data_IF_765477739198
#
_entry.id   IF_765477739198
#
_cell.length_a   1.000
_cell.length_b   1.000
_cell.length_c   1.000
_cell.angle_alpha   90.00
_cell.angle_beta   90.00
_cell.angle_gamma   90.00
#
_symmetry.space_group_name_H-M   'P 1'
#
loop_
_entity.id
_entity.type
_entity.pdbx_description
1 polymer ?
#
# COMPACT_ATOMS: atom_id res chain seq x y z
N UNK A 1 -27.09 -6.16 27.21
CA UNK A 1 -25.91 -5.65 26.40
C UNK A 1 -25.44 -6.89 25.32
N UNK A 2 -25.59 -6.60 24.14
CA UNK A 2 -24.85 -7.66 22.84
C UNK A 2 -23.68 -7.96 22.99
N UNK A 3 -23.47 -9.03 22.24
CA UNK A 3 -22.22 -9.34 22.14
C UNK A 3 -21.03 -8.76 21.43
N UNK A 4 -21.16 -7.74 21.65
CA UNK A 4 -20.17 -6.38 21.09
C UNK A 4 -19.00 -6.43 21.63
N UNK A 5 -17.82 -6.16 21.40
CA UNK A 5 -16.77 -6.40 22.10
C UNK A 5 -16.32 -4.63 22.49
N UNK A 6 -16.66 -4.04 21.63
CA UNK A 6 -15.88 -2.52 21.77
C UNK A 6 -17.51 -1.55 21.69
N UNK A 7 -17.07 -0.44 22.46
CA UNK A 7 -18.41 0.58 22.21
C UNK A 7 -17.57 1.95 21.31
N UNK A 8 -18.63 2.81 20.53
CA UNK A 8 -17.73 3.65 19.42
C UNK A 8 -18.27 4.90 20.07
N UNK A 9 -18.39 6.00 19.68
CA UNK A 9 -18.24 7.18 19.97
C UNK A 9 -17.57 8.57 19.40
N UNK A 10 -18.38 9.00 18.36
CA UNK A 10 -17.59 10.07 17.71
C UNK A 10 -17.82 11.57 18.30
N UNK A 11 -16.58 11.78 18.23
CA UNK A 11 -15.75 12.75 19.03
C UNK A 11 -15.72 14.70 18.51
N UNK A 12 -16.45 15.45 18.55
CA UNK A 12 -16.38 17.30 18.27
C UNK A 12 -16.81 17.96 19.35
N UNK A 13 -16.26 19.43 19.19
CA UNK A 13 -16.88 20.59 20.00
C UNK A 13 -17.87 20.46 19.60
N UNK A 14 -19.23 20.81 20.65
CA UNK A 14 -20.08 22.19 21.23
C UNK A 14 -20.43 23.20 20.15
N UNK A 15 -21.02 22.75 19.54
CA UNK A 15 -21.39 23.69 18.07
C UNK A 15 -20.18 23.69 16.96
N UNK A 16 -19.45 22.40 16.64
CA UNK A 16 -18.43 22.44 15.84
C UNK A 16 -18.59 22.98 14.29
N UNK A 17 -17.90 24.28 14.05
CA UNK A 17 -18.04 24.34 12.35
C UNK A 17 -19.29 25.64 12.65
N UNK A 18 -19.88 26.17 13.81
CA UNK A 18 -20.83 27.30 13.98
C UNK A 18 -20.68 28.66 15.05
N UNK A 19 -20.84 29.69 14.42
CA UNK A 19 -20.74 30.72 15.41
C UNK A 19 -20.92 30.59 16.70
N UNK A 20 -21.31 29.46 17.35
CA UNK A 20 -22.23 29.16 18.44
C UNK A 20 -20.63 27.67 18.96
N UNK A 21 -19.49 27.75 18.07
CA UNK A 21 -18.93 26.94 19.03
C UNK A 21 -18.14 27.07 20.50
N UNK A 22 -17.60 25.94 21.27
CA UNK A 22 -17.30 25.89 22.65
C UNK A 22 -16.68 24.89 22.94
N UNK A 23 -15.71 24.93 23.48
CA UNK A 23 -14.12 24.00 23.91
C UNK A 23 -14.70 23.07 24.78
N UNK A 24 -16.43 22.74 24.87
CA UNK A 24 -16.86 21.29 25.14
C UNK A 24 -17.04 20.06 24.33
N UNK A 25 -16.08 19.41 24.41
CA UNK A 25 -15.54 17.98 24.14
C UNK A 25 -17.03 17.27 23.80
N UNK A 26 -17.83 16.82 22.88
CA UNK A 26 -19.26 16.08 22.95
C UNK A 26 -19.41 14.99 22.03
N UNK A 27 -20.09 13.94 22.69
CA UNK A 27 -20.31 12.59 21.49
C UNK A 27 -21.32 12.78 20.34
N UNK A 28 -21.10 13.65 18.98
CA UNK A 28 -21.71 13.67 17.90
C UNK A 28 -21.61 13.31 16.87
N UNK A 29 -21.93 12.44 15.91
CA UNK A 29 -21.58 12.03 14.32
C UNK A 29 -21.81 13.32 13.34
N UNK A 30 -21.01 13.93 12.23
CA UNK A 30 -21.41 14.64 11.68
C UNK A 30 -22.71 14.05 10.41
N UNK A 31 -23.41 15.31 10.09
CA UNK A 31 -23.65 16.91 10.50
C UNK A 31 -24.15 17.11 11.44
N UNK A 32 -24.15 16.36 12.71
CA UNK A 32 -24.85 17.03 13.70
C UNK A 32 -23.44 17.60 14.14
N UNK A 33 -23.90 18.78 14.44
CA UNK A 33 -22.63 19.54 15.14
C UNK A 33 -22.68 19.73 16.86
N UNK A 34 -23.95 19.21 17.45
CA UNK A 34 -24.17 19.21 19.11
C UNK A 34 -24.96 18.19 19.73
N UNK A 35 -24.83 17.81 20.83
CA UNK A 35 -25.11 17.09 21.74
C UNK A 35 -25.45 16.87 23.22
N UNK A 36 -26.73 16.30 23.83
CA UNK A 36 -26.98 17.03 25.21
C UNK A 36 -26.15 16.32 25.91
N UNK A 37 -25.25 15.27 25.25
CA UNK A 37 -24.22 13.82 26.03
C UNK A 37 -22.93 14.72 25.78
N UNK A 38 -21.89 14.97 27.02
CA UNK A 38 -20.84 15.12 27.06
C UNK A 38 -19.75 14.58 27.14
N UNK A 39 -18.62 14.44 26.41
CA UNK A 39 -17.63 13.28 26.47
C UNK A 39 -17.00 12.88 27.58
N UNK A 40 -17.17 13.68 28.98
CA UNK A 40 -17.07 13.33 30.26
C UNK A 40 -17.79 12.30 30.81
N UNK A 41 -19.22 12.55 30.30
CA UNK A 41 -20.62 12.12 30.67
C UNK A 41 -20.80 10.23 30.63
N UNK A 42 -20.23 10.53 28.75
CA UNK A 42 -20.09 8.89 28.19
C UNK A 42 -19.04 8.50 28.51
N UNK A 43 -18.22 8.83 28.73
CA UNK A 43 -17.00 7.92 29.82
C UNK A 43 -17.18 7.14 30.93
N UNK A 44 -17.66 8.15 31.68
CA UNK A 44 -18.30 7.65 32.98
C UNK A 44 -19.24 6.64 32.52
N UNK A 45 -20.09 6.42 31.48
CA UNK A 45 -21.12 5.21 31.35
C UNK A 45 -20.36 4.21 30.53
N UNK A 46 -19.37 4.50 29.92
CA UNK A 46 -18.68 3.56 28.86
C UNK A 46 -17.84 2.34 29.93
N UNK A 47 -17.16 3.03 30.89
CA UNK A 47 -16.57 2.14 31.14
C UNK A 47 -17.04 1.28 32.51
N UNK A 48 -18.04 1.57 32.79
CA UNK A 48 -18.96 0.57 33.55
C UNK A 48 -19.55 -0.40 32.73
N UNK A 49 -19.62 -0.52 31.06
CA UNK A 49 -19.78 -1.73 30.27
C UNK A 49 -18.52 -2.55 30.29
N UNK A 50 -18.07 -2.18 31.17
CA UNK A 50 -16.46 -3.21 30.58
C UNK A 50 -16.30 -3.96 29.15
N UNK A 51 -16.69 -3.19 28.15
CA UNK A 51 -16.08 -2.88 26.82
C UNK A 51 -14.95 -2.12 26.72
N UNK A 52 -14.19 -2.80 24.93
CA UNK A 52 -12.90 -1.47 24.71
C UNK A 52 -13.64 -0.59 24.37
N UNK A 53 -13.00 0.82 24.33
CA UNK A 53 -13.56 2.28 23.54
C UNK A 53 -13.08 2.51 22.58
N UNK A 54 -13.38 2.69 21.63
CA UNK A 54 -13.29 3.58 20.52
C UNK A 54 -13.56 5.26 20.92
N UNK A 55 -12.92 6.00 20.37
CA UNK A 55 -12.70 7.59 20.45
C UNK A 55 -12.65 7.77 18.89
N UNK A 56 -13.90 8.13 17.63
CA UNK A 56 -13.51 8.76 16.33
C UNK A 56 -13.57 9.79 16.15
N UNK A 57 -12.38 10.74 16.68
CA UNK A 57 -12.23 12.18 16.22
C UNK A 57 -12.49 12.80 14.82
N UNK A 58 -13.95 13.67 14.73
CA UNK A 58 -14.53 14.07 13.34
C UNK A 58 -13.94 15.89 13.75
N UNK A 59 -12.79 16.17 14.34
CA UNK A 59 -12.40 17.54 14.04
C UNK A 59 -10.86 17.59 15.35
N UNK A 60 -9.65 18.25 14.64
CA UNK A 60 -8.86 18.45 15.14
C UNK A 60 -8.62 19.22 16.93
N UNK A 61 -9.64 20.55 16.31
CA UNK A 61 -9.97 21.08 17.58
C UNK A 61 -10.55 20.44 18.97
N UNK A 62 -10.42 18.97 18.41
CA UNK A 62 -11.45 18.34 19.68
C UNK A 62 -10.57 17.92 20.70
N UNK A 63 -9.50 17.15 19.76
CA UNK A 63 -8.66 16.36 20.42
C UNK A 63 -7.88 16.56 21.83
N UNK A 64 -7.28 17.99 21.64
CA UNK A 64 -6.63 17.76 22.79
C UNK A 64 -6.95 18.11 24.41
N UNK A 65 -8.53 18.87 23.60
CA UNK A 65 -9.54 18.96 24.79
C UNK A 65 -10.05 17.67 25.40
N UNK A 66 -10.93 16.87 24.75
CA UNK A 66 -11.08 15.41 24.93
C UNK A 66 -9.95 14.31 25.66
N UNK A 67 -8.67 14.33 25.00
CA UNK A 67 -7.68 13.79 25.63
C UNK A 67 -7.06 14.09 26.92
N UNK A 68 -7.43 15.20 27.44
CA UNK A 68 -7.20 15.79 28.76
C UNK A 68 -8.12 14.87 29.47
N UNK A 69 -9.67 14.93 29.23
CA UNK A 69 -10.52 14.47 29.49
C UNK A 69 -10.54 12.61 29.61
N UNK A 70 -9.80 11.96 28.86
CA UNK A 70 -9.61 10.52 28.47
C UNK A 70 -8.81 10.85 30.07
N UNK A 71 -7.57 11.50 29.53
CA UNK A 71 -6.07 11.28 31.14
C UNK A 71 -6.85 11.45 32.22
N UNK A 72 -7.85 12.31 32.80
CA UNK A 72 -8.18 12.45 33.78
C UNK A 72 -9.00 11.05 34.03
N UNK A 73 -9.40 10.61 33.56
CA UNK A 73 -10.51 8.97 33.12
C UNK A 73 -9.91 8.04 33.41
N UNK A 74 -8.21 7.54 33.13
CA UNK A 74 -7.50 6.82 32.84
C UNK A 74 -7.44 5.66 33.85
N UNK A 75 -6.94 6.40 35.54
CA UNK A 75 -7.87 5.31 36.90
C UNK A 75 -8.27 4.60 36.99
N UNK A 76 -10.18 4.65 35.83
CA UNK A 76 -10.99 4.11 35.68
C UNK A 76 -10.97 3.39 34.22
N UNK A 77 -10.14 3.87 33.57
CA UNK A 77 -9.91 2.31 31.75
C UNK A 77 -9.23 1.82 32.15
N UNK A 78 -9.94 0.64 32.62
CA UNK A 78 -9.24 -0.86 32.86
C UNK A 78 -9.73 -1.19 31.53
N UNK A 79 -9.65 -1.20 30.26
CA UNK A 79 -10.40 -1.53 29.04
C UNK A 79 -9.61 -1.17 27.95
N UNK A 80 -9.12 -1.52 27.03
CA UNK A 80 -8.38 -1.15 25.58
C UNK A 80 -8.89 0.15 25.20
N UNK A 81 -8.31 0.89 24.83
CA UNK A 81 -8.76 2.81 24.67
C UNK A 81 -8.22 2.57 22.59
N UNK A 82 -8.76 2.77 22.02
CA UNK A 82 -8.66 2.88 21.05
C UNK A 82 -9.02 4.51 20.16
N UNK A 83 -8.22 5.10 19.41
CA UNK A 83 -8.04 6.79 19.64
C UNK A 83 -8.20 6.46 17.73
N UNK A 84 -9.23 6.79 16.82
CA UNK A 84 -9.76 6.85 15.49
C UNK A 84 -9.94 7.88 15.19
N UNK A 85 -9.28 8.64 13.86
CA UNK A 85 -9.85 8.98 12.80
C UNK A 85 -9.13 8.71 11.51
N UNK A 86 -10.01 9.85 10.73
CA UNK A 86 -9.99 9.71 9.44
C UNK A 86 -8.36 10.90 9.07
N UNK A 87 -7.20 10.54 8.55
CA UNK A 87 -6.18 11.40 8.36
C UNK A 87 -5.12 11.06 7.35
N UNK A 88 -5.73 10.89 6.22
CA UNK A 88 -6.09 10.61 4.54
C UNK A 88 -7.06 10.74 4.12
N UNK A 89 -6.66 11.08 2.53
CA UNK A 89 -7.58 11.06 1.68
C UNK A 89 -7.84 9.65 1.03
N UNK A 90 -9.02 9.34 0.99
CA UNK A 90 -9.27 7.67 0.59
C UNK A 90 -9.89 7.44 -1.05
N UNK A 91 -10.30 6.56 -1.06
CA UNK A 91 -11.36 6.58 -2.50
C UNK A 91 -12.76 7.24 -2.00
N UNK A 92 -13.04 8.00 -3.05
CA UNK A 92 -13.84 9.01 -3.95
C UNK A 92 -13.65 9.88 -2.45
N UNK A 93 -12.77 10.45 -1.92
CA UNK A 93 -12.87 11.43 -0.99
C UNK A 93 -13.05 12.94 -1.53
N UNK A 94 -13.45 13.23 -2.91
CA UNK A 94 -13.92 14.00 -3.37
C UNK A 94 -15.58 14.53 -2.71
N UNK A 95 -16.29 13.07 -2.46
CA UNK A 95 -17.64 12.99 -2.46
C UNK A 95 -17.91 13.00 -0.66
N UNK A 96 -16.66 12.87 0.57
CA UNK A 96 -16.73 12.49 1.01
C UNK A 96 -17.43 13.91 2.23
N UNK A 97 -18.30 13.67 2.93
CA UNK A 97 -18.87 14.92 3.78
C UNK A 97 -17.70 16.08 4.70
N UNK A 98 -16.46 15.17 4.95
CA UNK A 98 -15.81 15.78 6.14
C UNK A 98 -14.48 15.61 5.10
N UNK A 99 -13.59 16.67 5.90
CA UNK A 99 -12.24 16.70 5.50
C UNK A 99 -11.50 15.62 6.37
N UNK A 100 -10.07 14.94 6.48
CA UNK A 100 -9.67 14.18 6.86
C UNK A 100 -8.98 15.08 7.84
N UNK A 101 -8.58 14.84 9.18
CA UNK A 101 -7.83 14.94 10.13
C UNK A 101 -6.33 15.80 9.75
N UNK A 102 -5.69 16.93 10.58
CA UNK A 102 -3.96 17.00 10.31
C UNK A 102 -3.45 15.56 10.70
N UNK A 103 -3.07 14.37 9.71
CA UNK A 103 -2.42 13.80 10.38
C UNK A 103 -1.05 13.81 12.16
N UNK A 104 -0.51 14.87 11.42
CA UNK A 104 0.76 15.00 12.26
C UNK A 104 0.63 15.63 14.01
N UNK A 105 -0.39 16.76 13.51
CA UNK A 105 -1.02 16.97 14.84
C UNK A 105 -1.72 16.00 16.01
N UNK A 106 -2.59 15.10 15.43
CA UNK A 106 -3.48 13.93 16.15
C UNK A 106 -2.40 12.89 16.06
N UNK A 107 -2.07 12.46 15.37
CA UNK A 107 -0.83 11.39 16.24
C UNK A 107 -0.02 11.90 17.08
N UNK A 108 0.57 13.00 17.17
CA UNK A 108 1.28 13.45 17.96
C UNK A 108 1.12 13.95 19.21
N UNK A 109 -0.48 14.30 19.77
CA UNK A 109 -1.28 14.62 20.64
C UNK A 109 -1.73 13.09 21.39
N UNK A 110 -2.14 12.13 20.67
CA UNK A 110 -2.54 10.66 21.19
C UNK A 110 -1.18 10.48 22.05
N UNK A 111 -0.19 10.45 21.17
CA UNK A 111 1.05 9.67 21.67
C UNK A 111 1.53 9.92 22.88
N UNK A 112 1.48 12.06 22.93
CA UNK A 112 1.62 12.41 24.08
C UNK A 112 0.76 12.21 25.49
N UNK A 113 -0.22 12.15 25.06
CA UNK A 113 -1.40 12.37 26.37
C UNK A 113 -2.05 10.57 26.50
N UNK A 114 -1.70 9.90 25.90
CA UNK A 114 -2.16 8.32 25.70
C UNK A 114 -1.39 7.59 25.27
N UNK A 115 -0.29 7.13 25.40
CA UNK A 115 0.28 6.22 24.37
C UNK A 115 0.35 4.79 24.68
N UNK A 116 -0.84 4.45 25.71
CA UNK A 116 -1.44 2.83 26.05
C UNK A 116 -2.29 2.97 25.13
N UNK A 117 -2.65 3.76 23.73
CA UNK A 117 -4.03 3.57 23.26
C UNK A 117 -3.30 2.56 22.02
N UNK A 118 -4.56 2.18 21.12
CA UNK A 118 -3.61 2.12 19.65
C UNK A 118 -5.02 2.65 19.14
N UNK A 119 -3.66 3.43 18.13
CA UNK A 119 -3.96 4.44 17.16
C UNK A 119 -4.70 3.41 15.58
N UNK A 120 -5.80 4.18 15.51
CA UNK A 120 -7.12 3.73 14.40
C UNK A 120 -6.96 4.49 13.60
N UNK A 121 -6.07 4.63 12.42
CA UNK A 121 -6.16 5.28 11.11
C UNK A 121 -6.80 5.29 10.24
N UNK A 122 -7.93 5.74 9.59
CA UNK A 122 -8.81 5.84 8.26
C UNK A 122 -8.38 6.86 7.13
N UNK A 123 -8.98 6.62 6.29
CA UNK A 123 -9.45 7.56 4.87
C UNK A 123 -10.80 8.05 5.29
N UNK A 124 -10.76 9.03 4.90
CA UNK A 124 -11.56 9.83 4.49
C UNK A 124 -12.20 8.82 3.19
N UNK A 125 -13.86 8.66 3.30
CA UNK A 125 -14.56 7.98 1.82
C UNK A 125 -15.95 8.26 1.45
N UNK A 126 -15.95 8.70 0.24
CA UNK A 126 -16.89 9.13 -0.12
C UNK A 126 -18.18 7.56 -0.57
N UNK A 127 -19.25 7.88 -0.09
CA UNK A 127 -20.27 6.50 -1.40
C UNK A 127 -20.23 6.90 -2.77
N UNK A 128 -19.81 6.16 -3.72
CA UNK A 128 -20.38 6.17 -4.85
C UNK A 128 -20.53 4.52 -5.51
N UNK A 129 -21.41 4.21 -6.54
CA UNK A 129 -21.60 3.37 -6.68
C UNK A 129 -20.89 3.40 -8.16
N UNK A 130 -19.95 3.98 -9.04
CA UNK A 130 -19.22 4.44 -9.83
C UNK A 130 -17.66 4.71 -9.74
N UNK A 131 -17.80 5.50 -8.68
CA UNK A 131 -16.58 5.95 -7.87
C UNK A 131 -15.19 4.90 -7.77
N UNK A 132 -14.23 5.25 -7.11
CA UNK A 132 -13.15 4.65 -7.13
C UNK A 132 -13.79 3.55 -5.84
N UNK A 133 -13.32 2.23 -6.61
CA UNK A 133 -13.78 1.08 -5.77
C UNK A 133 -12.74 0.62 -5.26
N UNK A 134 -11.36 0.92 -4.85
CA UNK A 134 -9.77 0.72 -4.41
C UNK A 134 -9.08 1.09 -3.54
N UNK A 135 -8.24 0.88 -2.45
CA UNK A 135 -7.22 1.78 -1.66
C UNK A 135 -6.25 1.77 -2.61
N UNK A 136 -5.97 2.71 -4.00
CA UNK A 136 -4.73 2.61 -4.58
C UNK A 136 -3.41 2.54 -3.80
N UNK A 137 -2.49 2.56 -4.45
CA UNK A 137 -0.91 2.14 -3.82
C UNK A 137 -0.81 3.51 -3.58
N UNK A 138 -1.04 4.78 -4.09
CA UNK A 138 -0.78 6.19 -3.96
C UNK A 138 -1.49 6.21 -2.38
N UNK A 139 -2.78 6.23 -2.11
CA UNK A 139 -3.14 6.27 -0.78
C UNK A 139 -2.29 5.65 0.51
N UNK A 140 -1.96 4.44 0.06
CA UNK A 140 -1.52 3.14 1.07
C UNK A 140 -0.16 3.75 1.25
N UNK A 141 0.47 4.19 0.52
CA UNK A 141 1.48 4.54 0.52
C UNK A 141 1.77 5.95 1.50
N UNK A 142 0.86 7.21 1.10
CA UNK A 142 0.38 8.32 2.05
C UNK A 142 0.53 7.59 3.36
N UNK A 143 -0.51 6.84 3.71
CA UNK A 143 -0.70 6.41 4.98
C UNK A 143 0.58 5.75 5.64
N UNK A 144 1.17 5.08 4.88
CA UNK A 144 2.90 4.49 5.30
C UNK A 144 3.59 6.05 5.96
N UNK A 145 3.63 6.64 4.68
CA UNK A 145 4.18 8.12 4.75
C UNK A 145 3.61 8.89 6.12
N UNK A 146 2.98 8.87 6.56
CA UNK A 146 2.34 9.52 7.95
C UNK A 146 2.33 8.57 8.97
N UNK A 147 2.81 7.39 8.79
CA UNK A 147 2.63 6.52 10.23
C UNK A 147 4.09 6.24 10.51
N UNK A 148 5.05 6.16 9.32
CA UNK A 148 6.39 6.05 9.51
C UNK A 148 7.50 7.92 9.85
N UNK A 149 6.83 9.04 9.38
CA UNK A 149 7.33 10.13 9.62
C UNK A 149 6.87 10.30 11.12
N UNK A 150 5.78 10.12 11.46
CA UNK A 150 5.62 10.25 12.39
C UNK A 150 6.31 8.82 14.45
N UNK A 151 7.53 8.46 13.71
CA UNK A 151 7.55 7.56 14.20
C UNK A 151 6.49 6.26 15.61
N UNK A 152 5.74 6.10 14.66
CA UNK A 152 4.71 5.13 15.93
C UNK A 152 4.93 4.27 16.35
N UNK A 153 5.13 4.29 17.95
CA UNK A 153 5.31 2.99 18.28
C UNK A 153 4.12 2.44 19.34
N UNK A 154 3.09 2.87 18.91
CA UNK A 154 1.60 2.42 19.79
C UNK A 154 0.78 1.13 18.88
N UNK A 155 0.40 0.36 19.27
CA UNK A 155 -0.58 -0.26 18.24
C UNK A 155 -1.11 0.02 17.13
N UNK A 156 -0.89 -0.49 16.21
CA UNK A 156 -1.64 0.34 14.79
C UNK A 156 -2.85 -0.56 14.23
N UNK A 157 -3.80 -0.14 14.05
CA UNK A 157 -5.00 -0.57 12.87
C UNK A 157 -5.12 0.58 12.26
N UNK A 158 -5.62 0.28 10.96
CA UNK A 158 -6.24 1.15 9.89
C UNK A 158 -7.98 0.36 9.78
N UNK A 159 -8.30 1.84 9.88
CA UNK A 159 -10.09 1.80 8.75
C UNK A 159 -9.86 1.56 7.36
N UNK A 160 -10.66 0.19 7.52
CA UNK A 160 -10.75 0.02 6.21
C UNK A 160 -12.70 -0.18 6.00
N UNK A 161 -13.14 0.00 4.82
CA UNK A 161 -14.46 -0.02 4.47
C UNK A 161 -13.62 -1.27 3.67
N UNK A 162 -15.32 -2.62 4.61
CA UNK A 162 -14.90 -3.67 3.75
C UNK A 162 -15.11 -3.94 2.36
N UNK A 163 -16.36 -3.25 1.93
CA UNK A 163 -16.72 -3.67 0.20
C UNK A 163 -15.30 -3.30 -0.52
N UNK A 164 -14.23 -2.66 -0.19
CA UNK A 164 -13.25 -2.42 -0.98
C UNK A 164 -11.82 -3.55 -0.94
N UNK A 165 -12.00 -4.44 0.32
CA UNK A 165 -10.88 -4.88 0.41
C UNK A 165 -10.44 -5.87 -0.42
N UNK A 166 -11.63 -6.52 -1.03
CA UNK A 166 -10.97 -7.17 -2.26
C UNK A 166 -10.48 -6.87 -3.30
N UNK A 167 -10.74 -5.77 -3.39
CA UNK A 167 -9.54 -5.01 -5.13
C UNK A 167 -8.26 -4.50 -4.49
N UNK A 168 -8.12 -4.13 -2.51
CA UNK A 168 -7.23 -3.43 -2.52
C UNK A 168 -6.04 -4.48 -1.64
N UNK A 169 -6.10 -5.74 -1.52
CA UNK A 169 -6.25 -6.97 -0.82
C UNK A 169 -4.23 -6.58 -1.03
N UNK A 170 -3.63 -6.74 -1.98
CA UNK A 170 -2.16 -6.43 -1.87
C UNK A 170 -1.59 -5.38 -1.52
N UNK A 171 -2.47 -4.37 -1.62
CA UNK A 171 -1.78 -2.73 -1.04
C UNK A 171 -1.94 -2.82 0.31
N UNK A 172 -3.34 -3.10 1.27
CA UNK A 172 -3.74 -3.49 2.36
C UNK A 172 -2.74 -4.40 3.23
N UNK A 173 -2.37 -5.60 2.70
CA UNK A 173 -0.88 -6.21 3.47
C UNK A 173 0.35 -5.38 3.06
N UNK A 174 0.51 -4.99 1.91
CA UNK A 174 1.72 -3.85 1.95
C UNK A 174 1.74 -3.49 3.25
N UNK A 175 0.85 -2.46 3.09
CA UNK A 175 0.77 -1.73 4.27
C UNK A 175 0.91 -2.21 5.74
N UNK A 176 -0.02 -3.59 6.18
CA UNK A 176 0.65 -4.03 6.85
C UNK A 176 1.94 -4.46 7.25
N UNK A 177 2.75 -5.03 6.53
CA UNK A 177 3.85 -5.86 6.46
C UNK A 177 5.26 -4.45 6.90
N UNK A 178 4.62 -3.05 6.15
CA UNK A 178 5.70 -2.10 6.47
C UNK A 178 5.65 -1.62 7.66
N UNK A 179 4.36 -1.41 8.39
CA UNK A 179 4.07 -1.12 9.59
C UNK A 179 3.69 -1.88 10.59
N UNK A 180 3.67 -3.32 10.93
CA UNK A 180 3.27 -3.99 11.95
C UNK A 180 1.87 -4.06 12.01
N UNK A 181 0.98 -3.09 11.46
CA UNK A 181 -0.08 -2.81 11.79
C UNK A 181 -1.54 -3.77 11.41
N UNK A 182 -2.70 -4.09 12.01
CA UNK A 182 -4.15 -4.90 11.81
C UNK A 182 -5.04 -3.94 11.28
N UNK A 183 -6.20 -4.58 10.32
CA UNK A 183 -7.03 -3.81 9.63
C UNK A 183 -8.14 -3.90 10.73
N UNK A 184 -8.95 -2.52 10.73
CA UNK A 184 -10.42 -2.84 11.17
C UNK A 184 -11.06 -3.14 9.89
N UNK A 185 -12.12 -3.61 9.41
CA UNK A 185 -12.84 -3.93 8.25
C UNK A 185 -14.25 -3.17 9.05
N UNK A 186 -14.48 -1.69 8.67
CA UNK A 186 -16.18 -1.22 8.89
C UNK A 186 -17.28 -1.02 7.36
N UNK A 187 -18.10 -0.85 7.44
CA UNK A 187 -19.34 -1.14 6.70
C UNK A 187 -20.25 0.16 7.48
N UNK A 188 -20.21 0.97 6.44
CA UNK A 188 -21.12 2.10 6.13
C UNK A 188 -22.65 1.54 6.18
N UNK A 189 -23.69 2.25 6.56
CA UNK A 189 -25.45 1.07 6.43
C UNK A 189 -25.24 0.86 4.88
N UNK A 190 -24.96 1.98 3.82
CA UNK A 190 -25.38 1.86 2.28
C UNK A 190 -24.74 0.89 2.18
N UNK A 191 -23.60 0.40 2.38
CA UNK A 191 -22.65 -0.80 1.70
C UNK A 191 -23.26 -2.58 1.69
N UNK A 192 -23.65 -2.58 0.84
CA UNK A 192 -23.85 -4.02 0.63
C UNK A 192 -23.07 -4.94 0.17
N UNK A 193 -22.73 -6.01 1.41
CA UNK A 193 -21.11 -6.47 1.64
C UNK A 193 -22.30 -8.01 1.19
N UNK A 194 -21.06 -8.66 0.29
CA UNK A 194 -20.86 -10.25 -0.01
C UNK A 194 -20.35 -11.28 0.94
N UNK A 195 -20.82 -11.94 1.83
CA UNK A 195 -20.25 -12.75 2.79
C UNK A 195 -18.90 -13.33 2.15
N UNK A 196 -18.51 -13.96 0.91
CA UNK A 196 -18.35 -14.93 0.02
C UNK A 196 -16.78 -13.87 -0.18
N UNK A 197 -16.96 -12.56 -0.74
CA UNK A 197 -15.94 -12.10 -0.98
C UNK A 197 -14.98 -11.64 0.45
N UNK A 198 -15.67 -11.45 1.71
CA UNK A 198 -15.14 -11.14 2.84
C UNK A 198 -14.67 -12.57 3.30
N UNK A 199 -15.09 -13.68 2.96
CA UNK A 199 -14.15 -14.73 3.54
C UNK A 199 -12.96 -15.18 2.33
N UNK A 200 -13.30 -15.01 1.17
CA UNK A 200 -12.03 -14.58 0.63
C UNK A 200 -10.90 -13.93 0.84
N UNK A 201 -11.46 -12.67 1.20
CA UNK A 201 -9.92 -11.72 2.51
C UNK A 201 -9.38 -12.71 3.30
N UNK A 202 -10.88 -13.01 4.37
CA UNK A 202 -10.31 -13.90 5.26
C UNK A 202 -9.08 -14.39 5.22
N UNK A 203 -9.46 -15.72 4.33
CA UNK A 203 -8.21 -16.70 4.04
C UNK A 203 -6.75 -16.62 3.31
N UNK A 204 -6.78 -14.89 2.54
CA UNK A 204 -5.44 -14.42 2.61
C UNK A 204 -4.87 -13.24 3.60
N UNK A 205 -5.65 -13.14 4.71
CA UNK A 205 -4.95 -12.29 6.15
C UNK A 205 -4.88 -12.77 7.03
N UNK A 206 -4.19 -12.93 7.85
CA UNK A 206 -4.02 -14.04 9.34
C UNK A 206 -5.33 -13.50 10.13
N UNK A 207 -5.84 -14.43 10.84
CA UNK A 207 -6.64 -13.95 11.59
C UNK A 207 -6.86 -13.11 13.11
N UNK A 208 -5.50 -12.89 13.34
CA UNK A 208 -4.74 -12.22 14.69
C UNK A 208 -4.89 -10.62 13.94
N UNK A 209 -5.14 -10.87 12.39
CA UNK A 209 -4.47 -9.17 12.10
C UNK A 209 -5.86 -8.94 11.72
N UNK A 210 -6.79 -9.05 11.86
CA UNK A 210 -8.24 -8.39 10.88
C UNK A 210 -9.34 -7.93 12.37
N UNK A 211 -9.76 -6.96 12.71
CA UNK A 211 -10.99 -6.90 13.59
C UNK A 211 -11.87 -6.38 12.78
N UNK A 212 -13.28 -7.06 12.63
CA UNK A 212 -14.32 -6.93 11.91
C UNK A 212 -15.61 -6.47 12.49
N UNK A 213 -15.71 -4.96 11.77
CA UNK A 213 -16.82 -4.14 12.97
C UNK A 213 -18.22 -4.19 11.42
N UNK A 214 -18.69 -5.11 11.75
CA UNK A 214 -19.59 -5.60 10.14
C UNK A 214 -20.40 -5.67 10.99
N UNK A 215 -22.02 -6.10 10.19
CA UNK A 215 -23.02 -6.31 10.28
C UNK A 215 -23.48 -7.89 11.22
N UNK A 216 -24.00 -8.29 12.11
CA UNK A 216 -23.70 -9.36 12.51
C UNK A 216 -24.08 -10.58 12.18
N UNK A 217 -24.92 -10.12 11.03
CA UNK A 217 -25.45 -11.28 9.99
C UNK A 217 -24.16 -11.69 8.95
N UNK A 218 -23.41 -11.32 8.72
CA UNK A 218 -22.00 -11.39 7.88
C UNK A 218 -21.43 -11.92 8.82
N UNK A 219 -21.05 -11.17 10.02
CA UNK A 219 -20.26 -12.01 11.27
C UNK A 219 -20.48 -13.73 11.41
N UNK A 220 -21.79 -13.84 11.62
CA UNK A 220 -22.39 -15.10 11.84
C UNK A 220 -21.88 -15.82 10.50
N UNK A 221 -22.06 -15.88 9.53
CA UNK A 221 -21.95 -16.06 8.14
C UNK A 221 -20.43 -16.75 8.26
N UNK A 222 -19.11 -15.91 8.78
CA UNK A 222 -17.96 -15.81 8.81
C UNK A 222 -17.49 -16.93 9.61
N UNK A 223 -18.32 -16.71 11.06
CA UNK A 223 -18.09 -17.90 11.48
C UNK A 223 -18.46 -19.35 11.74
N UNK A 224 -19.13 -19.67 10.59
CA UNK A 224 -19.54 -20.76 9.97
C UNK A 224 -18.50 -21.45 9.53
N UNK A 225 -17.94 -20.59 8.95
CA UNK A 225 -16.82 -21.74 8.21
C UNK A 225 -15.46 -21.55 8.53
N UNK A 226 -14.88 -22.67 8.93
CA UNK A 226 -13.46 -22.81 9.78
C UNK A 226 -12.25 -22.26 8.58
N UNK A 227 -10.79 -21.56 9.26
CA UNK A 227 -10.06 -21.08 8.94
C UNK A 227 -8.90 -22.20 8.02
N UNK A 228 -9.42 -22.79 7.19
CA UNK A 228 -8.77 -24.07 6.75
C UNK A 228 -8.45 -23.99 5.73
N UNK A 229 -7.35 -22.66 5.00
CA UNK A 229 -6.71 -22.45 3.71
C UNK A 229 -5.63 -21.91 4.51
N UNK A 230 -4.61 -23.37 3.57
CA UNK A 230 -3.17 -23.02 3.26
C UNK A 230 -2.84 -21.57 2.16
N UNK A 231 -2.61 -20.48 2.78
CA UNK A 231 -2.18 -19.27 1.57
C UNK A 231 -1.57 -20.21 0.42
N UNK A 232 -1.80 -19.64 -0.58
CA UNK A 232 -0.96 -20.33 -2.26
C UNK A 232 -0.30 -19.35 -2.19
N UNK A 233 0.98 -20.22 -1.97
CA UNK A 233 2.52 -19.32 -1.96
C UNK A 233 3.25 -19.26 -2.83
N UNK A 234 2.51 -20.07 -3.97
CA UNK A 234 2.85 -19.80 -5.68
C UNK A 234 3.29 -18.92 -6.23
N UNK A 235 2.99 -17.55 -5.69
CA UNK A 235 2.62 -16.15 -5.97
C UNK A 235 3.30 -15.19 -5.13
N UNK A 236 4.09 -15.75 -3.90
CA UNK A 236 4.81 -14.64 -3.32
C UNK A 236 6.00 -14.43 -3.69
N UNK A 237 6.42 -13.23 -3.48
CA UNK A 237 8.03 -12.94 -3.92
C UNK A 237 8.68 -13.01 -3.20
N UNK A 238 9.95 -13.92 -3.61
CA UNK A 238 11.02 -14.67 -2.72
C UNK A 238 11.92 -13.57 -1.70
N UNK A 239 11.96 -12.58 -1.25
CA UNK A 239 12.46 -11.75 -0.14
C UNK A 239 13.87 -12.52 0.08
N UNK A 240 13.67 -13.15 0.19
CA UNK A 240 15.35 -14.21 0.78
C UNK A 240 16.29 -14.16 -0.18
N UNK A 241 16.18 -14.06 -1.57
CA UNK A 241 16.84 -14.13 -3.01
C UNK A 241 17.25 -12.75 -3.20
N UNK A 242 16.71 -12.16 -2.53
CA UNK A 242 17.20 -10.18 -3.14
C UNK A 242 17.69 -9.89 -1.99
N UNK A 243 19.25 -8.84 -2.59
CA UNK A 243 19.61 -8.18 -1.70
C UNK A 243 19.40 -6.46 -1.92
N UNK A 244 18.81 -6.10 -0.93
CA UNK A 244 18.87 -4.34 -1.46
C UNK A 244 20.11 -3.43 -1.25
N UNK A 245 20.56 -2.47 -2.38
CA UNK A 245 22.11 -1.66 -1.91
C UNK A 245 21.73 -0.52 -2.17
N UNK A 246 21.68 -0.12 -0.58
CA UNK A 246 21.66 0.85 0.29
C UNK A 246 22.97 2.04 -0.29
N UNK A 247 23.17 2.56 -1.14
CA UNK A 247 24.34 3.62 -1.71
C UNK A 247 24.19 5.15 -1.58
N UNK A 248 23.24 5.84 -1.72
CA UNK A 248 23.05 7.16 -1.51
C UNK A 248 21.75 7.62 -0.87
N UNK A 249 21.81 8.77 -0.30
CA UNK A 249 20.50 9.55 0.42
C UNK A 249 19.83 9.36 -0.90
N UNK A 250 18.57 9.40 0.09
CA UNK A 250 17.27 9.43 -1.27
C UNK A 250 16.53 8.45 -1.61
N UNK A 251 17.27 6.75 -1.56
CA UNK A 251 17.03 5.87 -2.05
C UNK A 251 15.77 5.52 -0.92
N UNK A 252 14.27 5.20 -1.28
CA UNK A 252 13.34 4.29 -0.90
C UNK A 252 13.39 3.49 -1.27
N UNK A 253 13.32 2.08 -0.46
CA UNK A 253 13.10 0.79 -1.16
C UNK A 253 12.31 -0.15 0.05
N UNK A 254 10.89 -0.65 -0.68
CA UNK A 254 9.91 -1.34 0.58
C UNK A 254 9.44 -2.21 -0.22
N UNK A 255 10.12 -3.72 0.44
CA UNK A 255 9.85 -4.89 0.18
C UNK A 255 8.63 -5.72 0.43
N UNK A 256 7.37 -5.99 0.17
CA UNK A 256 6.40 -6.51 0.83
C UNK A 256 6.23 -8.01 0.01
N UNK A 257 5.66 -8.85 0.36
CA UNK A 257 5.42 -10.41 0.06
C UNK A 257 4.96 -10.58 -1.10
N UNK A 258 4.26 -9.90 -1.85
CA UNK A 258 3.55 -9.73 -2.69
C UNK A 258 3.94 -7.86 -3.44
N UNK A 259 4.32 -6.86 -3.50
CA UNK A 259 4.66 -5.98 -4.05
C UNK A 259 5.88 -5.35 -3.27
N UNK A 260 6.56 -4.49 -4.41
CA UNK A 260 7.75 -3.94 -4.18
C UNK A 260 7.85 -2.43 -4.43
N UNK A 261 7.96 -1.38 -3.38
CA UNK A 261 7.74 0.07 -4.03
C UNK A 261 8.95 0.48 -3.61
N UNK A 262 9.49 0.97 -4.96
CA UNK A 262 11.19 1.87 -4.79
C UNK A 262 11.21 3.04 -5.66
N UNK A 263 12.34 4.21 -5.27
CA UNK A 263 12.56 5.08 -5.78
C UNK A 263 13.91 5.29 -5.27
N UNK A 264 14.56 5.38 -6.67
CA UNK A 264 15.97 5.72 -6.61
C UNK A 264 16.57 4.76 -6.57
N UNK A 265 15.87 2.97 -6.26
CA UNK A 265 16.30 1.92 -5.57
C UNK A 265 16.69 0.94 -6.62
N UNK A 266 17.75 0.15 -6.00
CA UNK A 266 18.45 -0.81 -6.70
C UNK A 266 17.85 -2.64 -5.76
N UNK A 267 17.71 -3.45 -6.41
CA UNK A 267 17.62 -4.82 -5.44
C UNK A 267 18.53 -5.63 -6.67
N UNK A 268 19.33 -6.63 -6.03
CA UNK A 268 20.13 -7.22 -6.87
C UNK A 268 19.87 -8.93 -6.29
N UNK A 269 20.07 -10.04 -7.18
CA UNK A 269 20.00 -11.28 -6.75
C UNK A 269 20.88 -11.97 -5.78
N UNK A 270 20.55 -12.60 -5.11
CA UNK A 270 21.84 -13.07 -3.97
C UNK A 270 22.25 -14.25 -4.71
N UNK A 271 21.65 -15.21 -5.82
CA UNK A 271 22.06 -16.50 -6.38
C UNK A 271 21.97 -15.75 -8.00
N UNK A 272 22.48 -17.03 -8.57
CA UNK A 272 22.08 -16.94 -10.15
C UNK A 272 21.82 -17.85 -10.38
N UNK A 273 20.62 -17.14 -11.58
CA UNK A 273 19.12 -17.59 -12.39
C UNK A 273 19.64 -18.55 -13.47
N UNK A 274 19.30 -19.96 -13.37
CA UNK A 274 19.82 -20.84 -14.11
C UNK A 274 18.12 -21.44 -14.99
N UNK A 275 18.04 -22.04 -15.75
CA UNK A 275 17.31 -22.75 -16.75
C UNK A 275 16.86 -24.13 -15.76
N UNK A 276 15.94 -24.12 -15.25
CA UNK A 276 15.20 -25.60 -14.77
C UNK A 276 15.22 -26.37 -16.19
N UNK A 277 15.55 -27.63 -16.08
CA UNK A 277 15.07 -28.76 -16.59
C UNK A 277 14.01 -29.25 -17.30
N UNK A 278 13.94 -28.77 -18.66
CA UNK A 278 13.38 -28.38 -19.82
C UNK A 278 12.25 -27.44 -20.13
N UNK A 279 12.86 -26.61 -19.43
CA UNK A 279 12.58 -25.18 -19.84
C UNK A 279 13.53 -24.48 -20.92
N UNK A 280 13.03 -23.32 -22.01
CA UNK A 280 13.64 -22.98 -22.95
C UNK A 280 14.51 -21.72 -22.38
N UNK A 281 13.69 -20.79 -21.61
CA UNK A 281 13.78 -19.58 -20.96
C UNK A 281 13.77 -19.64 -19.51
N UNK A 282 14.74 -18.33 -19.08
CA UNK A 282 14.32 -18.11 -17.64
C UNK A 282 13.10 -16.78 -17.61
N UNK A 283 11.79 -16.67 -17.72
CA UNK A 283 10.87 -16.18 -17.72
C UNK A 283 10.02 -15.52 -16.18
N UNK A 284 10.56 -13.88 -16.71
CA UNK A 284 10.14 -13.13 -15.95
C UNK A 284 9.14 -11.99 -15.73
N UNK A 285 8.06 -12.63 -15.01
CA UNK A 285 6.75 -11.12 -15.42
C UNK A 285 6.26 -10.54 -14.16
N UNK A 286 5.50 -9.84 -14.59
CA UNK A 286 5.24 -8.82 -13.62
C UNK A 286 4.22 -7.93 -14.08
N UNK A 287 3.99 -6.73 -12.97
CA UNK A 287 3.04 -5.94 -13.59
C UNK A 287 3.67 -4.23 -12.89
N UNK A 288 4.08 -3.35 -13.25
CA UNK A 288 4.59 -1.64 -12.78
C UNK A 288 3.38 -1.24 -12.79
N UNK A 289 3.64 -0.02 -12.14
CA UNK A 289 2.25 1.03 -11.70
C UNK A 289 3.39 2.19 -11.31
N UNK A 290 3.62 3.25 -12.36
CA UNK A 290 4.18 4.29 -11.58
C UNK A 290 3.04 5.82 -10.87
N UNK A 291 3.57 5.65 -9.98
CA UNK A 291 2.73 6.50 -8.73
C UNK A 291 3.14 8.06 -8.61
N UNK A 292 2.98 9.10 -8.74
CA UNK A 292 3.66 10.44 -8.00
C UNK A 292 2.82 10.25 -7.28
N UNK A 293 3.49 10.97 -5.89
CA UNK A 293 3.32 11.16 -4.27
C UNK A 293 3.55 12.56 -4.64
N UNK A 294 2.72 13.39 -3.84
CA UNK A 294 3.35 15.13 -3.84
C UNK A 294 4.27 15.23 -2.61
N UNK A 295 5.67 14.22 -2.89
CA UNK A 295 6.68 15.36 -1.85
C UNK A 295 6.24 16.21 -1.76
N UNK A 296 6.91 16.98 -0.63
CA UNK A 296 7.61 18.32 0.35
C UNK A 296 8.44 18.57 -1.31
N UNK A 297 8.57 19.86 -1.80
CA UNK A 297 9.81 19.63 -2.98
C UNK A 297 11.26 19.83 -2.09
N UNK A 298 11.67 19.04 -2.40
CA UNK A 298 13.31 18.65 -2.28
C UNK A 298 13.78 20.23 -3.33
N UNK A 299 14.47 21.09 -2.94
CA UNK A 299 15.20 21.68 -3.94
C UNK A 299 16.60 21.06 -4.37
N UNK A 300 16.64 20.78 -5.45
CA UNK A 300 17.85 19.99 -5.91
C UNK A 300 17.64 19.23 -7.27
N UNK A 301 18.31 19.75 -8.19
CA UNK A 301 18.77 19.30 -9.47
C UNK A 301 17.66 18.13 -10.26
N UNK A 302 17.29 19.26 -11.71
CA UNK A 302 16.65 18.72 -12.70
C UNK A 302 18.23 17.46 -13.27
N UNK A 303 18.46 16.71 -12.72
CA UNK A 303 19.02 15.55 -13.70
C UNK A 303 17.85 14.52 -14.09
N UNK A 304 17.94 14.80 -15.90
CA UNK A 304 17.03 14.17 -16.43
C UNK A 304 16.99 12.27 -16.70
N UNK A 305 17.18 12.17 -15.40
CA UNK A 305 17.10 10.25 -15.64
C UNK A 305 15.76 10.22 -16.12
N UNK A 306 15.75 8.84 -16.90
CA UNK A 306 14.69 8.16 -17.41
C UNK A 306 13.79 7.55 -16.36
N UNK A 307 12.23 8.37 -16.14
CA UNK A 307 11.45 7.69 -15.06
C UNK A 307 10.67 6.54 -15.73
N UNK A 308 11.54 5.57 -15.05
CA UNK A 308 11.02 4.22 -15.38
C UNK A 308 11.44 2.80 -14.76
N UNK A 309 11.33 1.94 -14.95
CA UNK A 309 11.80 0.17 -13.92
C UNK A 309 12.64 -0.15 -15.24
N UNK A 310 14.16 -0.72 -14.64
CA UNK A 310 14.81 -1.47 -15.42
C UNK A 310 15.13 -2.37 -14.51
N UNK A 311 14.94 -3.82 -15.77
CA UNK A 311 14.97 -5.17 -15.12
C UNK A 311 16.19 -5.66 -15.60
N UNK A 312 17.39 -5.96 -14.94
CA UNK A 312 19.19 -6.19 -15.70
C UNK A 312 19.07 -7.70 -15.53
N UNK A 313 19.30 -8.39 -16.89
CA UNK A 313 19.64 -9.64 -17.29
C UNK A 313 21.17 -9.53 -17.12
N UNK A 314 21.78 -11.13 -16.69
CA UNK A 314 22.79 -11.46 -16.97
C UNK A 314 23.86 -10.15 -16.05
N UNK A 315 23.63 -10.27 -15.03
CA UNK A 315 24.24 -8.67 -14.29
C UNK A 315 25.97 -9.50 -13.88
N UNK A 316 27.16 -8.52 -14.34
CA UNK A 316 28.06 -9.38 -13.60
C UNK A 316 28.54 -9.03 -12.10
N UNK A 317 29.02 -9.96 -11.66
CA UNK A 317 29.58 -9.95 -10.41
C UNK A 317 30.40 -8.59 -9.73
N UNK A 318 30.78 -7.61 -10.43
CA UNK A 318 31.26 -7.02 -9.87
C UNK A 318 30.25 -5.53 -9.73
N UNK A 319 28.90 -6.07 -10.21
CA UNK A 319 28.31 -4.59 -9.94
C UNK A 319 27.97 -3.98 -8.58
N UNK A 320 27.77 -2.67 -8.75
CA UNK A 320 27.97 -1.91 -7.66
C UNK A 320 27.06 -1.13 -7.82
N UNK A 321 26.40 -0.42 -6.65
CA UNK A 321 25.44 0.26 -6.43
C UNK A 321 25.03 1.44 -7.75
N UNK A 322 25.64 1.91 -8.44
CA UNK A 322 25.69 2.35 -9.29
C UNK A 322 25.68 2.35 -10.84
N UNK A 323 26.79 1.30 -10.55
CA UNK A 323 26.66 0.99 -12.30
C UNK A 323 26.29 -1.01 -12.17
N UNK A 324 25.57 -0.92 -12.64
CA UNK A 324 25.03 -2.42 -12.69
C UNK A 324 25.50 -3.27 -14.66
N UNK A 325 26.42 -3.51 -14.97
CA UNK A 325 26.82 -3.98 -15.53
C UNK A 325 26.28 -5.07 -16.49
N UNK A 326 25.23 -5.09 -17.77
CA UNK A 326 24.86 -6.48 -17.92
C UNK A 326 23.68 -6.14 -18.73
N UNK A 327 22.50 -6.22 -19.27
CA UNK A 327 21.47 -6.20 -20.21
C UNK A 327 20.48 -5.78 -19.79
N UNK A 328 19.82 -4.71 -20.01
CA UNK A 328 18.85 -3.59 -19.25
C UNK A 328 17.70 -3.62 -20.04
N UNK A 329 16.56 -4.35 -19.76
CA UNK A 329 15.54 -4.39 -19.99
C UNK A 329 14.35 -3.25 -18.92
N UNK A 330 14.36 -1.92 -20.33
CA UNK A 330 13.93 -0.79 -19.57
C UNK A 330 12.49 -0.51 -19.80
N UNK A 331 11.14 -0.21 -19.21
CA UNK A 331 10.09 0.27 -19.04
C UNK A 331 10.03 1.83 -18.69
N UNK A 332 9.10 2.57 -19.39
CA UNK A 332 9.66 3.87 -19.30
C UNK A 332 8.29 4.13 -18.57
N UNK A 333 8.32 5.54 -17.78
CA UNK A 333 7.17 6.19 -17.21
C UNK A 333 5.67 6.20 -18.65
N UNK A 334 6.42 6.79 -19.72
CA UNK A 334 5.72 7.26 -20.72
C UNK A 334 5.63 6.07 -21.77
N UNK A 335 6.04 5.53 -21.32
CA UNK A 335 5.66 3.72 -22.07
C UNK A 335 7.04 3.27 -23.02
N UNK A 336 7.79 4.37 -23.53
CA UNK A 336 9.52 4.01 -24.00
C UNK A 336 9.77 2.76 -23.29
N UNK A 337 10.45 1.69 -24.18
CA UNK A 337 10.39 0.35 -23.96
C UNK A 337 12.32 0.11 -24.85
N UNK A 338 13.10 -0.06 -24.27
CA UNK A 338 14.41 -0.02 -24.42
C UNK A 338 14.58 -2.00 -24.25
N UNK A 339 15.77 -2.50 -24.65
CA UNK A 339 16.25 -3.67 -24.22
C UNK A 339 17.90 -2.73 -24.96
N UNK A 340 18.81 -2.82 -24.14
CA UNK A 340 20.50 -2.58 -23.93
C UNK A 340 21.08 -3.03 -23.36
N UNK A 341 22.85 -3.11 -24.11
CA UNK A 341 23.74 -3.17 -23.08
C UNK A 341 24.50 -1.71 -22.09
N UNK A 342 24.22 -2.54 -20.88
CA UNK A 342 24.44 -1.54 -19.72
C UNK A 342 26.13 -1.71 -19.35
N UNK A 343 27.01 -0.64 -19.57
CA UNK A 343 28.48 -0.63 -19.04
C UNK A 343 28.75 -1.78 -19.59
N UNK A 344 29.03 -2.74 -20.45
CA UNK A 344 29.52 -3.50 -21.08
C UNK A 344 31.09 -2.86 -21.98
N UNK A 345 32.28 -3.07 -21.41
CA UNK A 345 33.41 -2.53 -22.36
C UNK A 345 32.96 -2.92 -23.74
N UNK A 346 33.86 -1.36 -24.33
CA UNK A 346 33.66 -1.85 -25.95
C UNK A 346 31.55 -2.04 -27.07
N UNK A 347 30.64 -2.31 -26.00
CA UNK A 347 29.46 -2.69 -26.55
C UNK A 347 28.30 -1.59 -26.31
N UNK A 348 27.88 -1.11 -27.49
CA UNK A 348 26.86 -0.18 -27.20
C UNK A 348 25.39 -0.47 -28.39
N UNK A 349 24.84 -1.20 -27.88
CA UNK A 349 23.47 -2.10 -28.88
C UNK A 349 22.44 -1.88 -27.81
N UNK A 350 21.34 -1.49 -28.60
CA UNK A 350 19.91 -1.16 -28.09
C UNK A 350 18.96 -1.04 -29.23
N UNK A 351 17.68 -1.54 -28.79
CA UNK A 351 16.81 -1.95 -29.69
C UNK A 351 15.83 -0.78 -28.62
N UNK A 352 14.92 -0.37 -29.38
CA UNK A 352 13.82 0.78 -28.62
C UNK A 352 12.36 0.21 -29.23
N UNK A 353 11.34 0.49 -28.37
CA UNK A 353 10.21 0.34 -28.81
C UNK A 353 9.49 1.46 -28.18
N UNK A 354 8.23 1.35 -28.44
CA UNK A 354 6.94 2.32 -27.64
C UNK A 354 5.42 1.41 -27.54
N UNK A 355 5.15 1.87 -26.23
CA UNK A 355 3.59 0.99 -25.82
C UNK A 355 2.81 1.95 -25.96
N UNK A 356 1.76 2.11 -26.60
CA UNK A 356 0.77 3.42 -27.02
C UNK A 356 0.27 3.64 -25.80
N UNK A 357 -0.87 4.50 -25.37
CA UNK A 357 -1.63 5.23 -24.45
C UNK A 357 -1.29 5.90 -23.32
N UNK A 358 -2.23 6.33 -22.60
CA UNK A 358 -1.64 7.19 -21.22
C UNK A 358 -1.65 7.04 -20.03
N UNK A 359 -1.90 5.63 -19.48
CA UNK A 359 -1.72 5.56 -18.01
C UNK A 359 -0.47 4.84 -17.93
N UNK A 360 0.53 5.16 -17.23
CA UNK A 360 1.61 4.81 -16.96
C UNK A 360 1.66 3.57 -16.06
N UNK A 361 1.43 2.52 -16.53
CA UNK A 361 0.75 1.13 -15.82
C UNK A 361 0.82 0.38 -17.09
N UNK A 362 1.64 -1.10 -16.70
CA UNK A 362 2.41 -2.08 -17.38
C UNK A 362 2.53 -3.27 -16.88
N UNK A 363 1.61 -4.56 -18.02
CA UNK A 363 2.14 -5.43 -17.86
C UNK A 363 3.29 -5.94 -18.51
N UNK A 364 4.45 -6.54 -17.86
CA UNK A 364 5.62 -7.67 -18.63
C UNK A 364 5.74 -9.36 -18.37
N UNK A 365 6.48 -9.56 -19.76
CA UNK A 365 7.14 -10.79 -19.63
C UNK A 365 8.89 -10.66 -20.45
N UNK A 366 9.34 -11.06 -19.97
CA UNK A 366 10.84 -11.01 -20.20
C UNK A 366 11.20 -12.50 -20.19
N UNK A 367 11.74 -12.94 -21.51
CA UNK A 367 12.17 -14.00 -21.49
C UNK A 367 13.51 -14.09 -21.80
N UNK A 368 14.52 -14.72 -20.80
CA UNK A 368 16.21 -14.87 -21.37
C UNK A 368 16.41 -16.36 -21.86
N UNK A 369 16.46 -16.44 -23.46
CA UNK A 369 16.84 -17.66 -23.89
C UNK A 369 18.26 -18.01 -23.93
N UNK A 370 18.88 -18.41 -22.25
CA UNK A 370 20.10 -18.63 -22.57
C UNK A 370 20.82 -19.09 -23.41
N UNK A 371 20.13 -20.48 -23.94
CA UNK A 371 21.25 -21.20 -25.03
C UNK A 371 20.65 -20.55 -26.54
N UNK A 372 19.76 -19.49 -26.57
CA UNK A 372 20.11 -19.07 -28.07
C UNK A 372 20.01 -18.20 -28.35
N UNK A 373 21.11 -17.34 -27.41
CA UNK A 373 21.48 -16.28 -26.98
C UNK A 373 20.90 -14.89 -27.20
N UNK A 374 19.41 -14.85 -26.65
CA UNK A 374 18.11 -13.97 -27.15
C UNK A 374 17.49 -13.64 -25.75
N UNK A 375 17.54 -12.16 -25.92
CA UNK A 375 16.42 -11.74 -25.13
C UNK A 375 14.79 -11.28 -25.78
N UNK A 376 13.95 -11.61 -24.92
CA UNK A 376 12.38 -11.24 -25.52
C UNK A 376 11.64 -10.18 -24.61
N UNK A 377 11.56 -9.43 -24.63
CA UNK A 377 10.67 -8.28 -23.99
C UNK A 377 9.12 -8.15 -24.45
N UNK A 378 8.18 -8.59 -23.87
CA UNK A 378 6.51 -8.12 -24.35
C UNK A 378 6.19 -6.80 -23.25
N UNK A 379 5.78 -6.02 -23.48
CA UNK A 379 5.05 -4.88 -22.50
C UNK A 379 3.82 -4.55 -22.98
N UNK A 380 2.45 -4.77 -21.88
CA UNK A 380 1.15 -4.34 -22.28
C UNK A 380 1.38 -3.46 -21.36
N UNK A 381 0.18 -1.94 -22.16
CA UNK A 381 -0.49 -0.93 -21.10
C UNK A 381 -1.59 -1.71 -20.82
N UNK A 382 -1.81 -1.76 -19.48
CA UNK A 382 -3.39 -1.85 -18.76
C UNK A 382 -4.11 -0.67 -18.94
N UNK A 383 -5.95 -1.01 -18.93
CA UNK A 383 -6.57 0.13 -19.18
C UNK A 383 -6.48 0.53 -17.65
N UNK A 384 -6.54 -0.16 -16.90
CA UNK A 384 -6.34 0.06 -14.75
C UNK A 384 -5.45 -1.20 -14.63
N UNK A 385 -4.43 -0.74 -13.56
CA UNK A 385 -3.67 -1.24 -12.57
C UNK A 385 -4.76 -2.23 -11.44
N UNK A 386 -5.63 -2.15 -11.82
CA UNK A 386 -6.32 -2.97 -10.95
C UNK A 386 -7.33 -4.15 -11.48
N UNK A 387 -6.90 -3.94 -12.12
CA UNK A 387 -7.18 -5.71 -13.17
C UNK A 387 -5.91 -6.69 -12.92
N UNK A 388 -6.24 -7.48 -12.47
CA UNK A 388 -5.30 -9.00 -12.23
C UNK A 388 -5.29 -9.22 -14.24
N UNK A 389 -4.26 -9.53 -14.46
CA UNK A 389 -3.36 -9.78 -15.58
C UNK A 389 -4.41 -10.87 -16.39
N UNK A 390 -5.29 -11.23 -16.38
CA UNK A 390 -6.28 -12.02 -17.55
C UNK A 390 -7.00 -10.81 -18.57
N UNK A 391 -6.98 -9.92 -18.04
CA UNK A 391 -7.22 -8.92 -19.67
C UNK A 391 -6.52 -7.91 -20.06
N UNK A 392 -5.42 -8.58 -20.14
CA UNK A 392 -4.25 -7.95 -21.62
C UNK A 392 -5.24 -7.45 -22.73
N UNK A 393 -5.14 -5.68 -22.78
CA UNK A 393 -6.08 -5.41 -23.98
C UNK A 393 -5.02 -5.65 -24.93
N UNK A 394 -5.56 -7.25 -26.06
CA UNK A 394 -4.38 -7.25 -27.24
C UNK A 394 -3.89 -6.35 -28.10
N UNK A 395 -4.43 -5.18 -28.08
CA UNK A 395 -4.63 -3.95 -29.07
C UNK A 395 -3.64 -3.48 -28.25
N UNK A 396 -2.90 -3.52 -27.42
CA UNK A 396 -1.16 -2.64 -26.81
C UNK A 396 -0.68 -3.36 -26.26
N UNK A 397 -0.35 -4.60 -26.85
CA UNK A 397 0.99 -5.16 -26.79
C UNK A 397 2.83 -5.00 -27.61
N UNK A 398 2.95 -4.42 -27.23
CA UNK A 398 4.49 -4.60 -27.58
C UNK A 398 5.99 -5.81 -27.57
N UNK A 399 6.30 -6.21 -28.45
CA UNK A 399 7.34 -6.93 -28.41
C UNK A 399 8.62 -6.49 -29.08
N UNK A 400 9.56 -6.85 -27.78
CA UNK A 400 11.13 -6.13 -28.80
C UNK A 400 12.26 -7.62 -28.04
N UNK A 401 13.10 -8.14 -29.79
CA UNK A 401 14.06 -9.08 -29.43
C UNK A 401 15.24 -8.37 -29.22
N UNK A 402 16.10 -9.13 -28.82
CA UNK A 402 17.57 -8.29 -28.65
C UNK A 402 18.29 -9.42 -28.69
N UNK A 403 19.48 -9.85 -30.03
CA UNK A 403 20.12 -10.42 -30.17
C UNK A 403 21.64 -10.48 -28.86
N UNK A 404 22.14 -11.32 -28.32
CA UNK A 404 22.87 -11.53 -27.47
C UNK A 404 24.18 -12.31 -28.39
N UNK A 405 24.40 -12.38 -29.58
CA UNK A 405 25.13 -12.71 -30.49
C UNK A 405 26.93 -12.06 -30.03
N UNK A 406 27.64 -12.64 -29.81
CA UNK A 406 28.97 -12.13 -29.59
C UNK A 406 29.00 -10.47 -28.34
N UNK A 407 28.21 -11.46 -27.51
CA UNK A 407 27.93 -10.83 -25.78
C UNK A 407 28.88 -11.79 -25.17
N UNK A 408 29.73 -11.97 -24.89
CA UNK A 408 30.29 -12.75 -23.79
C UNK A 408 30.12 -12.03 -22.13
N UNK A 409 28.80 -12.48 -21.54
CA UNK A 409 28.84 -12.51 -20.32
C UNK A 409 27.87 -14.09 -19.89
N UNK A 410 29.17 -14.61 -18.47
CA UNK A 410 28.50 -15.81 -17.75
C UNK A 410 28.09 -15.90 -17.32
N UNK A 411 27.48 -14.72 -16.11
CA UNK A 411 26.81 -14.44 -15.17
C UNK A 411 25.64 -14.33 -15.22
N UNK A 412 24.45 -15.23 -14.51
CA UNK A 412 23.20 -15.02 -14.44
C UNK A 412 22.65 -14.37 -13.44
N UNK A 413 23.45 -13.68 -12.27
CA UNK A 413 22.59 -12.51 -11.43
C UNK A 413 21.88 -11.71 -12.01
N UNK A 414 20.54 -11.07 -11.35
CA UNK A 414 19.92 -9.91 -12.29
C UNK A 414 19.74 -9.09 -10.83
N UNK A 415 19.52 -7.91 -11.58
CA UNK A 415 19.20 -7.03 -10.80
C UNK A 415 17.80 -5.71 -11.43
N UNK A 416 17.38 -4.88 -10.03
CA UNK A 416 16.20 -4.19 -10.69
C UNK A 416 15.97 -2.51 -9.89
N UNK A 417 16.28 -1.73 -10.90
CA UNK A 417 16.68 -0.46 -10.18
C UNK A 417 15.14 0.29 -11.18
N UNK A 418 14.73 1.53 -10.20
CA UNK A 418 14.01 2.40 -11.18
C UNK A 418 14.80 3.84 -10.19
N UNK A 419 15.54 4.52 -11.37
CA UNK A 419 16.10 5.79 -11.71
C UNK A 419 14.96 6.83 -11.07
N UNK A 420 14.93 7.00 -10.44
CA UNK A 420 13.59 7.94 -10.34
C UNK A 420 13.61 8.34 -9.15
N UNK A 421 13.55 10.36 -8.99
CA UNK A 421 13.58 10.83 -7.87
C UNK A 421 12.43 11.62 -8.10
N UNK A 422 11.42 11.14 -9.10
CA UNK A 422 9.93 11.84 -9.24
C UNK A 422 8.92 11.33 -9.16
N UNK A 423 9.11 9.66 -8.89
CA UNK A 423 7.97 8.61 -9.13
C UNK A 423 8.48 7.58 -9.00
N UNK A 424 7.64 6.77 -8.17
CA UNK A 424 7.73 5.49 -7.27
C UNK A 424 7.69 4.22 -8.32
N UNK A 425 8.21 3.29 -8.57
CA UNK A 425 8.03 2.32 -9.27
C UNK A 425 7.23 1.49 -8.43
N UNK A 426 6.19 0.62 -8.48
CA UNK A 426 5.24 -0.27 -7.31
C UNK A 426 5.28 -1.17 -8.32
N UNK A 427 6.50 -2.53 -7.84
CA UNK A 427 6.09 -3.47 -9.42
C UNK A 427 5.42 -4.88 -8.24
N UNK A 428 4.45 -5.73 -8.76
CA UNK A 428 3.38 -6.23 -8.16
C UNK A 428 3.33 -7.56 -8.92
N UNK A 429 2.71 -8.48 -9.04
CA UNK A 429 2.97 -10.17 -9.79
C UNK A 429 4.01 -10.33 -10.09
N UNK A 430 5.33 -10.33 -9.92
CA UNK A 430 6.73 -10.62 -10.06
C UNK A 430 6.98 -11.99 -9.58
N UNK A 431 6.96 -12.57 -10.73
CA UNK A 431 6.81 -13.83 -10.75
C UNK A 431 8.35 -14.61 -11.87
N UNK A 432 9.13 -15.48 -11.34
CA UNK A 432 10.51 -15.71 -11.93
C UNK A 432 10.08 -17.53 -11.92
N UNK A 433 10.00 -17.93 -13.62
CA UNK A 433 9.56 -19.23 -13.74
C UNK A 433 10.43 -20.11 -14.81
#
# INVERSE_FOLDING_TARGET
MGNAMMIEGDVLLRGQGTDNQQLIPIMAHPPQTDSDITLYEWLQLATNAHKGIKLDFKSIESVDLALQIVEQSKAKLSVPVQLSAEVAEGPNSFMAPNKYLDPRRFIKQCMTAFPESTLSLGWTNGWSTDGVQIYSWSMVKVMHDIVASADVQQPLTFNVRAKLVKNSLTQLKWLMEMTGGTLTLFSPQLDKLNSNEILNVRHRLSKDKVFYDIDSSIKAELEKVPLDGGLDERQKFQLGQWKAIHSKDGEKIYLGSEALIFQNGLLISREEFHLENGRDAVTIKGQVEFINIPTVPESGDSVTSPVGLGIFLRVSQGSIATIVSGIRCFIGFDGHLEISTQSIPGMDRRQEATVSGTLPCFSFVIDDYQDMDKIVMTVSRLKSCSDVVQHADEDHVTKIEFSMKDIEIHSHYMAIRAPSTQAFAVVDYFLMA
#
